data_IF_619042708432
#
_entry.id   IF_619042708432
#
_cell.length_a   1.000
_cell.length_b   1.000
_cell.length_c   1.000
_cell.angle_alpha   90.00
_cell.angle_beta   90.00
_cell.angle_gamma   90.00
#
_symmetry.space_group_name_H-M   'P 1'
#
loop_
_entity.id
_entity.type
_entity.pdbx_description
1 polymer ?
#
# COMPACT_ATOMS: atom_id res chain seq x y z
N UNK A 1 -21.77 -0.11 -9.08
CA UNK A 1 -21.28 0.33 -8.23
C UNK A 1 -20.16 1.49 -9.14
N UNK A 2 -20.80 3.11 -8.15
CA UNK A 2 -20.04 3.62 -8.91
C UNK A 2 -20.30 4.47 -10.04
N UNK A 3 -21.08 6.08 -9.86
CA UNK A 3 -20.94 6.69 -11.34
C UNK A 3 -20.17 7.83 -10.85
N UNK A 4 -19.31 7.73 -12.11
CA UNK A 4 -18.83 9.03 -11.81
C UNK A 4 -19.24 10.38 -13.40
N UNK A 5 -19.26 11.39 -12.08
CA UNK A 5 -19.45 12.41 -13.14
C UNK A 5 -18.01 13.47 -13.65
N UNK A 6 -17.63 13.74 -14.41
CA UNK A 6 -17.18 14.16 -14.49
C UNK A 6 -17.33 16.03 -14.96
N UNK A 7 -17.14 16.81 -14.52
CA UNK A 7 -17.21 18.65 -15.41
C UNK A 7 -15.79 18.57 -15.59
N UNK A 8 -15.58 18.74 -16.87
CA UNK A 8 -14.29 19.73 -17.28
C UNK A 8 -14.43 21.06 -18.14
N UNK A 9 -13.87 22.16 -17.35
CA UNK A 9 -13.94 23.01 -17.99
C UNK A 9 -12.19 23.23 -19.15
N UNK A 10 -12.29 24.07 -19.58
CA UNK A 10 -11.23 23.83 -20.98
C UNK A 10 -9.63 24.71 -20.47
N UNK A 11 -10.08 25.46 -19.32
CA UNK A 11 -8.71 26.13 -19.69
C UNK A 11 -8.30 26.29 -17.60
N UNK A 12 -8.63 25.99 -16.89
CA UNK A 12 -7.73 25.22 -15.40
C UNK A 12 -8.52 23.78 -15.01
N UNK A 13 -7.65 22.89 -14.40
CA UNK A 13 -7.88 21.65 -14.61
C UNK A 13 -8.10 21.26 -13.46
N UNK A 14 -9.55 21.73 -13.01
CA UNK A 14 -10.39 21.75 -11.77
C UNK A 14 -11.11 20.40 -12.10
N UNK A 15 -10.86 18.94 -11.01
CA UNK A 15 -11.69 17.80 -10.84
C UNK A 15 -12.15 18.30 -9.64
N UNK A 16 -13.62 17.88 -9.68
CA UNK A 16 -14.52 17.64 -8.74
C UNK A 16 -15.05 16.79 -8.85
N UNK A 17 -14.83 15.58 -7.52
CA UNK A 17 -15.81 14.20 -7.51
C UNK A 17 -17.04 14.47 -6.85
N UNK A 18 -17.72 13.57 -7.27
CA UNK A 18 -18.83 13.41 -6.28
C UNK A 18 -18.99 11.88 -5.92
N UNK A 19 -19.17 11.47 -4.73
CA UNK A 19 -19.84 10.42 -4.04
C UNK A 19 -21.22 10.43 -3.75
N UNK A 20 -22.32 9.19 -4.40
CA UNK A 20 -23.71 9.41 -4.22
C UNK A 20 -23.48 7.64 -3.55
N UNK A 21 -24.44 7.68 -1.87
CA UNK A 21 -24.23 6.82 -1.65
C UNK A 21 -25.77 5.95 -1.36
N UNK A 22 -25.52 4.66 -1.64
CA UNK A 22 -26.85 3.92 -1.79
C UNK A 22 -27.33 2.13 -0.71
N UNK A 23 -26.17 2.35 0.13
CA UNK A 23 -26.13 1.29 1.01
C UNK A 23 -26.52 2.10 2.92
N UNK A 24 -26.49 1.08 4.11
CA UNK A 24 -26.16 1.99 5.53
C UNK A 24 -25.22 1.16 6.08
N UNK A 25 -24.04 0.88 5.35
CA UNK A 25 -23.17 0.21 5.86
C UNK A 25 -21.21 0.61 5.75
N UNK A 26 -21.18 1.61 5.31
CA UNK A 26 -20.00 2.01 4.38
C UNK A 26 -19.46 3.47 4.93
N UNK A 27 -18.50 3.80 5.22
CA UNK A 27 -17.57 5.28 5.46
C UNK A 27 -17.88 6.61 4.94
N UNK A 28 -18.66 6.36 3.63
CA UNK A 28 -19.65 7.70 2.84
C UNK A 28 -21.07 7.66 4.25
N UNK A 29 -21.53 6.55 4.48
CA UNK A 29 -22.62 6.89 5.23
C UNK A 29 -22.75 7.81 6.60
N UNK A 30 -21.25 6.98 7.25
CA UNK A 30 -21.00 7.66 8.57
C UNK A 30 -20.73 9.02 8.70
N UNK A 31 -19.79 9.44 7.29
CA UNK A 31 -19.57 11.37 7.21
C UNK A 31 -21.03 11.58 6.58
N UNK A 32 -21.68 11.16 6.02
CA UNK A 32 -23.35 11.96 5.70
C UNK A 32 -24.18 12.33 6.94
N UNK A 33 -23.85 11.44 7.78
CA UNK A 33 -24.64 11.35 9.30
C UNK A 33 -24.05 12.03 9.95
N UNK A 34 -22.82 12.56 10.23
CA UNK A 34 -22.48 13.13 11.31
C UNK A 34 -21.84 14.27 10.76
N UNK A 35 -21.83 14.90 9.55
CA UNK A 35 -21.62 16.16 8.69
C UNK A 35 -22.63 16.72 7.83
N UNK A 36 -23.31 15.76 7.13
CA UNK A 36 -24.25 16.14 6.14
C UNK A 36 -23.73 16.36 4.66
N UNK A 37 -24.07 16.72 3.64
CA UNK A 37 -23.18 17.26 2.49
C UNK A 37 -22.12 17.79 2.40
N UNK A 38 -20.85 17.53 1.76
CA UNK A 38 -19.60 18.33 2.18
C UNK A 38 -18.54 17.91 1.47
N UNK A 39 -17.78 18.65 1.75
CA UNK A 39 -15.91 18.12 0.60
C UNK A 39 -15.44 17.15 2.02
N UNK A 40 -15.30 15.87 1.69
CA UNK A 40 -14.74 14.30 1.92
C UNK A 40 -13.18 14.77 1.88
N UNK A 41 -12.70 15.21 1.11
CA UNK A 41 -10.95 15.42 0.84
C UNK A 41 -10.62 16.57 -0.26
N UNK A 42 -9.36 16.68 -0.21
CA UNK A 42 -8.99 17.71 -1.52
C UNK A 42 -7.67 17.12 -1.57
N UNK A 43 -7.41 17.21 -2.94
CA UNK A 43 -6.23 16.18 -3.08
C UNK A 43 -5.23 17.59 -3.87
N UNK A 44 -4.03 17.62 -2.93
CA UNK A 44 -3.03 18.40 -3.60
C UNK A 44 -1.97 17.90 -4.47
N UNK A 45 -1.30 18.01 -5.53
CA UNK A 45 0.05 17.74 -6.32
C UNK A 45 1.00 18.04 -5.60
N UNK A 46 2.01 17.12 -5.13
CA UNK A 46 3.75 17.05 -4.63
C UNK A 46 4.21 16.73 -5.91
N UNK A 47 5.94 17.58 -5.89
CA UNK A 47 6.41 16.97 -7.47
C UNK A 47 7.22 15.68 -6.57
N UNK A 48 7.75 15.65 -5.23
CA UNK A 48 8.54 14.32 -4.65
C UNK A 48 7.61 13.94 -3.57
N UNK A 49 7.09 13.38 -3.61
CA UNK A 49 5.84 12.55 -2.70
C UNK A 49 6.24 12.14 -1.29
N UNK A 50 7.53 10.98 -2.08
CA UNK A 50 8.32 10.51 -0.99
C UNK A 50 8.92 11.13 0.70
N UNK A 51 9.73 11.92 -0.23
CA UNK A 51 10.42 13.34 0.44
C UNK A 51 9.08 14.04 1.22
N UNK A 52 7.79 14.59 0.59
CA UNK A 52 7.06 15.13 1.11
C UNK A 52 6.63 14.58 2.65
N UNK A 53 6.00 13.26 2.04
CA UNK A 53 5.57 12.73 3.19
C UNK A 53 6.90 11.98 4.25
N UNK A 54 8.33 11.64 4.12
CA UNK A 54 8.91 11.80 4.79
C UNK A 54 9.19 13.00 6.18
N UNK A 55 9.29 14.04 4.90
CA UNK A 55 9.24 15.47 5.81
C UNK A 55 8.54 15.57 7.26
N UNK A 56 7.10 15.10 6.71
CA UNK A 56 5.94 15.16 7.29
C UNK A 56 6.29 14.32 8.77
N UNK A 57 6.89 13.04 8.27
CA UNK A 57 6.93 11.74 9.39
C UNK A 57 8.20 12.34 10.51
N UNK A 58 8.96 12.75 9.90
CA UNK A 58 10.09 13.42 10.72
C UNK A 58 9.88 14.39 11.76
N UNK A 59 9.21 15.52 10.83
CA UNK A 59 8.55 16.80 11.87
C UNK A 59 8.17 16.22 12.65
N UNK A 60 6.61 15.50 12.84
CA UNK A 60 5.82 14.31 13.53
C UNK A 60 6.73 14.11 14.56
N UNK A 61 7.64 13.28 14.21
CA UNK A 61 8.62 12.84 15.50
C UNK A 61 9.23 13.51 16.17
N UNK A 62 9.65 14.46 15.89
CA UNK A 62 10.64 15.60 16.45
C UNK A 62 9.80 16.21 17.04
N UNK A 63 8.60 16.88 16.47
CA UNK A 63 7.81 18.44 17.47
C UNK A 63 6.94 17.98 18.12
N UNK A 64 6.04 16.57 17.93
CA UNK A 64 5.08 15.90 18.51
C UNK A 64 3.74 16.46 17.42
N UNK A 65 3.70 17.65 16.55
CA UNK A 65 3.11 17.70 16.15
C UNK A 65 3.29 17.79 14.57
N UNK A 66 1.32 18.05 13.67
CA UNK A 66 1.57 17.91 12.57
C UNK A 66 0.73 16.76 11.62
N UNK A 67 0.26 16.63 10.52
CA UNK A 67 -0.55 15.39 9.92
C UNK A 67 -0.23 13.89 10.58
N UNK A 68 -1.13 12.92 10.42
CA UNK A 68 -1.00 11.68 10.03
C UNK A 68 -1.23 10.94 9.10
N UNK A 69 -0.38 10.17 8.31
CA UNK A 69 -0.98 9.26 7.10
C UNK A 69 -1.81 8.22 7.36
N UNK A 70 -2.65 7.97 7.04
CA UNK A 70 -3.63 6.29 6.99
C UNK A 70 -2.04 5.80 7.13
N UNK A 71 -2.22 4.40 7.57
CA UNK A 71 -1.52 3.18 8.00
C UNK A 71 -1.83 2.03 6.70
N UNK A 72 -1.22 1.72 5.77
CA UNK A 72 -1.12 0.79 4.28
C UNK A 72 -0.67 -0.49 5.34
N UNK A 73 -1.31 -1.53 5.01
CA UNK A 73 -0.32 -3.22 5.66
C UNK A 73 0.37 -3.76 5.00
N UNK A 74 1.83 -4.27 5.36
CA UNK A 74 2.62 -4.82 4.96
C UNK A 74 2.40 -5.64 3.68
N UNK A 75 1.22 -6.25 3.81
CA UNK A 75 1.23 -7.16 2.83
C UNK A 75 0.49 -6.23 1.40
N UNK A 76 0.23 -5.24 1.43
CA UNK A 76 -0.31 -4.54 -0.30
C UNK A 76 1.45 -4.22 -0.76
N UNK A 77 2.94 -4.01 0.12
CA UNK A 77 3.59 -4.15 -0.95
C UNK A 77 4.70 -5.27 -1.16
N UNK A 78 4.09 -5.97 -0.29
CA UNK A 78 5.05 -7.30 -0.09
C UNK A 78 5.55 -7.71 1.54
N UNK A 79 5.43 -8.85 1.39
CA UNK A 79 5.81 -10.17 2.51
C UNK A 79 6.04 -11.68 2.21
N UNK A 80 6.87 -11.61 2.81
CA UNK A 80 8.12 -13.39 2.85
C UNK A 80 6.93 -14.33 3.40
N UNK A 81 6.75 -15.20 2.33
CA UNK A 81 6.25 -16.22 2.53
C UNK A 81 7.13 -17.64 2.03
N UNK A 82 6.90 -18.78 2.72
CA UNK A 82 7.78 -20.27 2.28
C UNK A 82 7.35 -20.58 0.90
N UNK A 83 6.03 -20.21 0.26
CA UNK A 83 6.00 -20.33 -1.37
C UNK A 83 6.68 -19.18 -1.74
N UNK A 84 6.86 -18.19 -1.53
CA UNK A 84 7.98 -17.50 -2.49
C UNK A 84 9.23 -17.91 -2.10
N UNK A 85 9.31 -18.21 -0.99
CA UNK A 85 11.03 -19.04 -0.90
C UNK A 85 10.95 -20.27 -1.65
N UNK A 86 9.98 -21.05 -1.48
CA UNK A 86 9.83 -22.36 -2.48
C UNK A 86 10.32 -21.82 -3.88
N UNK A 87 9.38 -21.23 -4.58
CA UNK A 87 9.21 -20.32 -5.81
C UNK A 87 10.51 -20.18 -6.69
N UNK A 88 11.23 -19.13 -5.85
CA UNK A 88 11.86 -18.07 -6.53
C UNK A 88 13.60 -18.61 -5.84
N UNK A 89 13.97 -18.87 -4.74
CA UNK A 89 14.80 -19.69 -4.42
C UNK A 89 15.16 -21.10 -4.17
N UNK A 90 13.66 -21.50 -5.25
CA UNK A 90 14.05 -23.22 -5.44
C UNK A 90 14.38 -24.24 -4.29
N UNK A 91 13.68 -23.60 -3.18
CA UNK A 91 14.53 -24.95 -1.68
C UNK A 91 12.95 -25.64 -2.08
N UNK A 92 13.60 -27.15 -1.35
CA UNK A 92 11.92 -27.75 -0.79
C UNK A 92 11.25 -27.00 0.24
N UNK A 93 9.89 -27.26 0.11
CA UNK A 93 9.07 -26.94 1.04
C UNK A 93 9.40 -26.87 2.52
N UNK A 94 9.79 -28.06 3.58
CA UNK A 94 10.55 -28.03 4.55
C UNK A 94 11.80 -26.86 4.54
N UNK A 95 12.49 -26.76 3.84
CA UNK A 95 13.90 -25.71 4.01
C UNK A 95 13.29 -24.15 4.00
N UNK A 96 12.28 -23.88 2.99
CA UNK A 96 11.65 -22.61 2.97
C UNK A 96 10.98 -22.81 4.31
N UNK A 97 10.06 -23.37 4.92
CA UNK A 97 9.51 -23.20 6.18
C UNK A 97 10.19 -22.84 7.43
N UNK A 98 11.76 -23.72 7.26
CA UNK A 98 13.01 -23.58 8.26
C UNK A 98 13.58 -22.33 7.97
N UNK A 99 13.80 -22.00 6.86
CA UNK A 99 14.66 -20.28 6.46
C UNK A 99 13.24 -19.35 6.97
N UNK A 100 11.73 -19.52 7.16
CA UNK A 100 11.23 -18.59 7.03
C UNK A 100 11.22 -18.33 9.00
N UNK A 101 10.95 -19.35 9.56
CA UNK A 101 10.77 -19.25 11.19
C UNK A 101 12.22 -18.67 11.80
N UNK A 102 13.31 -19.43 10.83
CA UNK A 102 14.86 -19.04 11.17
C UNK A 102 14.79 -16.90 11.04
N UNK A 103 14.04 -16.78 10.46
CA UNK A 103 14.01 -15.14 10.26
C UNK A 103 13.32 -14.41 10.89
N UNK A 104 12.04 -15.64 11.40
CA UNK A 104 11.18 -14.40 12.20
C UNK A 104 11.81 -14.79 13.91
N UNK A 105 12.93 -16.09 14.09
CA UNK A 105 13.48 -15.88 15.38
C UNK A 105 14.81 -15.26 15.46
N UNK A 106 15.65 -14.87 14.21
CA UNK A 106 16.49 -13.96 14.29
C UNK A 106 15.75 -12.21 14.59
N UNK A 107 14.24 -11.86 14.28
CA UNK A 107 13.79 -10.57 14.66
C UNK A 107 14.02 -9.81 12.58
N UNK A 108 14.20 -10.54 11.50
CA UNK A 108 14.57 -10.43 10.47
C UNK A 108 13.11 -9.80 9.62
N UNK A 109 12.14 -10.61 9.99
CA UNK A 109 10.69 -10.64 9.81
C UNK A 109 9.86 -10.65 11.32
N UNK A 110 8.47 -9.93 11.06
CA UNK A 110 7.33 -10.18 11.95
C UNK A 110 6.78 -11.28 11.57
N UNK A 111 6.18 -11.67 12.05
CA UNK A 111 4.99 -12.55 11.98
C UNK A 111 3.99 -13.03 11.35
N UNK A 112 4.05 -11.97 10.63
CA UNK A 112 3.11 -12.24 8.91
C UNK A 112 3.94 -11.76 7.85
N UNK A 113 5.01 -12.12 7.97
CA UNK A 113 6.06 -12.34 7.31
C UNK A 113 6.66 -10.49 6.95
N UNK A 114 6.52 -9.49 7.21
CA UNK A 114 6.92 -8.82 7.15
C UNK A 114 8.51 -8.23 7.54
N UNK A 115 9.07 -8.33 6.58
CA UNK A 115 10.77 -7.97 5.94
C UNK A 115 11.00 -6.30 6.98
N UNK A 116 12.02 -6.52 7.75
CA UNK A 116 12.49 -5.08 8.82
C UNK A 116 12.98 -4.40 6.90
N UNK A 117 12.93 -2.92 6.48
CA UNK A 117 13.50 -2.09 5.87
C UNK A 117 14.90 -1.77 5.68
N UNK A 118 15.24 -1.82 7.32
CA UNK A 118 16.53 -1.52 7.63
C UNK A 118 17.89 -1.52 7.07
N UNK A 119 17.58 -3.25 7.71
CA UNK A 119 18.62 -4.62 7.82
C UNK A 119 19.38 -4.84 6.29
N UNK A 120 20.68 -5.01 6.60
CA UNK A 120 21.16 -4.76 5.82
C UNK A 120 21.63 -6.25 5.11
N UNK A 121 21.91 -6.43 3.68
CA UNK A 121 21.73 -7.81 3.14
C UNK A 121 22.89 -8.85 3.81
N UNK A 122 24.06 -8.04 4.29
CA UNK A 122 25.02 -9.09 5.15
C UNK A 122 24.64 -9.11 6.31
N UNK A 123 24.01 -8.05 7.24
CA UNK A 123 22.94 -8.47 8.81
C UNK A 123 22.38 -9.46 8.26
N UNK A 124 21.34 -9.85 7.62
CA UNK A 124 20.27 -11.03 7.05
C UNK A 124 20.83 -11.76 6.64
N UNK A 125 22.14 -12.13 6.23
CA UNK A 125 23.07 -13.68 5.81
C UNK A 125 24.17 -13.97 7.34
N UNK A 126 24.19 -12.81 8.08
CA UNK A 126 25.56 -13.51 9.02
C UNK A 126 24.32 -14.07 10.15
N UNK A 127 22.63 -13.47 10.43
CA UNK A 127 22.12 -13.69 11.61
C UNK A 127 21.63 -15.47 10.91
N UNK A 128 20.94 -15.27 9.48
CA UNK A 128 20.73 -16.67 9.18
C UNK A 128 21.71 -17.84 9.31
N UNK A 129 22.78 -17.45 8.89
CA UNK A 129 24.06 -18.68 9.03
C UNK A 129 24.15 -19.30 10.40
N UNK A 130 23.57 -18.10 11.35
CA UNK A 130 24.73 -18.30 12.77
C UNK A 130 22.96 -19.63 13.57
N UNK A 131 21.76 -19.29 12.54
CA UNK A 131 20.41 -20.21 12.95
C UNK A 131 20.49 -21.54 12.21
N UNK A 132 20.63 -21.52 10.72
CA UNK A 132 20.81 -22.32 9.73
C UNK A 132 21.69 -23.56 10.07
N UNK A 133 23.13 -22.96 10.56
CA UNK A 133 24.14 -23.53 10.48
C UNK A 133 23.86 -25.06 12.14
N UNK A 134 22.73 -24.49 12.38
CA UNK A 134 22.15 -25.70 13.64
C UNK A 134 21.34 -26.38 13.62
N UNK A 135 20.46 -26.21 12.07
CA UNK A 135 19.17 -26.42 11.81
C UNK A 135 19.95 -28.18 10.95
N UNK A 136 18.80 -29.20 10.61
CA UNK A 136 18.80 -30.01 9.83
C UNK A 136 19.45 -29.89 8.18
N UNK A 137 18.41 -28.79 8.24
CA UNK A 137 18.29 -28.61 6.46
C UNK A 137 19.36 -27.38 5.87
N UNK A 138 20.61 -27.54 6.79
CA UNK A 138 21.55 -25.81 6.78
C UNK A 138 22.08 -26.08 5.38
N UNK A 139 22.47 -27.47 4.89
CA UNK A 139 23.22 -27.68 3.47
C UNK A 139 22.57 -27.06 2.24
N UNK A 140 21.09 -27.18 2.33
CA UNK A 140 20.41 -26.62 1.06
C UNK A 140 20.04 -25.32 1.33
N UNK A 141 20.20 -24.94 2.46
CA UNK A 141 20.22 -22.97 2.44
C UNK A 141 21.54 -22.82 2.26
N UNK A 142 22.82 -23.46 2.52
CA UNK A 142 24.20 -22.53 2.48
C UNK A 142 24.58 -22.57 0.92
N UNK A 143 23.91 -23.91 -0.17
CA UNK A 143 23.96 -23.80 -1.49
C UNK A 143 22.80 -23.18 -2.09
N UNK A 144 21.77 -22.55 -1.30
CA UNK A 144 20.97 -21.22 -2.18
C UNK A 144 20.82 -20.05 -1.53
N UNK A 145 21.99 -19.71 -0.88
CA UNK A 145 21.78 -19.10 0.15
C UNK A 145 21.88 -17.68 -0.89
N UNK A 146 22.37 -17.60 -1.55
CA UNK A 146 22.33 -15.96 -2.21
C UNK A 146 20.77 -16.22 -3.16
N UNK A 147 20.34 -16.91 -3.24
CA UNK A 147 19.00 -16.44 -3.90
C UNK A 147 18.02 -16.53 -2.91
N UNK A 148 18.45 -16.97 -1.95
CA UNK A 148 17.62 -17.06 -0.71
C UNK A 148 17.45 -15.65 0.20
N UNK A 149 18.44 -14.89 -0.01
CA UNK A 149 18.87 -13.49 0.39
C UNK A 149 18.40 -12.47 -0.87
N UNK A 150 18.30 -12.92 -2.02
CA UNK A 150 17.63 -12.26 -2.90
C UNK A 150 16.32 -12.06 -2.67
N UNK A 151 15.82 -13.48 -2.38
CA UNK A 151 13.92 -13.31 -2.09
C UNK A 151 13.60 -12.23 -1.01
N UNK A 152 14.36 -12.44 0.11
CA UNK A 152 13.99 -11.92 1.14
C UNK A 152 14.52 -10.42 1.09
N UNK A 153 15.30 -9.88 0.39
CA UNK A 153 15.50 -8.65 -0.18
C UNK A 153 14.89 -8.22 -0.89
N UNK A 154 13.75 -8.55 -1.72
CA UNK A 154 13.10 -8.01 -2.83
C UNK A 154 11.88 -8.55 -2.39
N UNK A 155 11.58 -9.21 -1.13
CA UNK A 155 10.38 -9.52 -0.46
C UNK A 155 9.33 -8.18 -0.20
N UNK A 156 10.47 -7.11 0.64
CA UNK A 156 10.39 -5.95 1.08
C UNK A 156 8.88 -5.56 0.49
N UNK A 157 9.40 -5.39 -1.06
CA UNK A 157 7.74 -4.88 -2.29
C UNK A 157 7.93 -5.70 -2.88
N UNK A 158 8.09 -7.03 -2.90
CA UNK A 158 7.16 -8.04 -4.08
C UNK A 158 6.42 -7.54 -4.77
N UNK A 159 5.10 -7.07 -3.92
CA UNK A 159 4.10 -6.98 -4.95
C UNK A 159 3.93 -5.58 -5.70
N UNK A 160 4.46 -4.76 -5.04
CA UNK A 160 4.53 -3.80 -5.90
C UNK A 160 5.43 -3.92 -6.96
N UNK A 161 7.12 -4.68 -6.70
CA UNK A 161 7.59 -5.49 -8.13
C UNK A 161 7.45 -5.73 -8.83
N UNK A 162 6.18 -6.61 -8.65
CA UNK A 162 5.72 -7.17 -9.91
C UNK A 162 4.67 -7.09 -10.36
N UNK A 163 4.56 -5.74 -9.74
CA UNK A 163 3.38 -4.75 -11.09
C UNK A 163 4.20 -3.28 -11.46
N UNK A 164 5.28 -2.85 -11.27
CA UNK A 164 5.92 -1.71 -11.51
C UNK A 164 7.04 -2.37 -12.13
N UNK A 165 7.85 -3.42 -11.83
CA UNK A 165 9.09 -4.20 -12.36
C UNK A 165 10.16 -2.89 -12.36
N UNK A 166 11.04 -2.62 -13.53
CA UNK A 166 12.36 -2.12 -13.55
C UNK A 166 11.41 -0.90 -13.65
N UNK A 167 10.85 -0.29 -14.11
CA UNK A 167 10.03 1.35 -13.41
C UNK A 167 10.81 2.01 -12.47
N UNK A 168 10.97 1.34 -11.09
CA UNK A 168 11.61 2.14 -9.95
C UNK A 168 13.00 1.47 -10.07
N UNK A 169 13.63 2.75 -9.08
CA UNK A 169 14.87 1.99 -8.15
C UNK A 169 14.51 1.06 -6.99
N UNK A 170 15.07 0.25 -6.67
CA UNK A 170 15.22 -0.30 -5.26
C UNK A 170 14.82 0.79 -3.89
N UNK A 171 15.71 2.00 -3.81
CA UNK A 171 15.82 2.58 -3.44
C UNK A 171 14.42 3.75 -3.44
N UNK A 172 13.45 3.62 -4.34
CA UNK A 172 12.31 4.25 -4.73
C UNK A 172 11.14 3.32 -3.84
N UNK A 173 11.03 1.51 -4.71
CA UNK A 173 10.57 1.35 -4.08
C UNK A 173 10.48 0.77 -2.09
N UNK A 174 11.53 0.94 -1.41
CA UNK A 174 11.71 1.54 -0.07
C UNK A 174 11.75 2.75 0.34
N UNK A 175 11.59 3.74 -0.05
CA UNK A 175 10.80 4.98 -0.35
C UNK A 175 9.34 4.75 -0.16
N UNK A 176 8.72 4.19 -1.24
CA UNK A 176 6.87 4.40 -1.00
C UNK A 176 6.88 3.40 0.02
N UNK A 177 7.77 2.04 0.40
CA UNK A 177 7.27 1.29 1.16
C UNK A 177 7.14 1.90 2.80
N UNK A 178 8.08 2.48 3.31
CA UNK A 178 8.63 3.27 4.35
C UNK A 178 7.86 3.63 4.60
N UNK A 179 7.33 5.40 3.74
CA UNK A 179 6.22 6.27 4.01
C UNK A 179 4.72 5.78 3.40
N UNK A 180 4.29 4.86 3.49
CA UNK A 180 3.19 4.13 3.52
C UNK A 180 2.27 4.34 1.86
N UNK A 181 3.12 5.03 1.00
CA UNK A 181 2.40 5.43 -0.47
C UNK A 181 1.87 4.39 -1.19
N UNK A 182 0.56 4.63 -1.77
CA UNK A 182 -0.31 4.39 -2.66
C UNK A 182 0.86 4.60 -4.13
N UNK A 183 0.32 3.22 -4.98
CA UNK A 183 0.52 3.45 -6.06
C UNK A 183 -0.30 2.53 -7.43
N UNK A 184 -0.27 3.47 -8.21
CA UNK A 184 -1.19 2.98 -9.19
C UNK A 184 -0.75 3.12 -10.54
N UNK A 185 -0.67 2.32 -11.65
CA UNK A 185 -0.12 2.04 -12.96
C UNK A 185 -1.60 2.06 -13.92
N UNK A 186 -1.00 2.89 -14.96
CA UNK A 186 -1.69 3.03 -16.07
C UNK A 186 -0.87 3.25 -17.34
N UNK A 187 -1.27 2.09 -17.64
CA UNK A 187 0.28 1.41 -18.47
C UNK A 187 1.57 1.87 -18.47
N UNK A 188 2.21 3.09 -18.68
CA UNK A 188 3.63 3.71 -18.29
C UNK A 188 3.60 4.44 -17.82
N UNK A 189 2.41 5.10 -17.22
CA UNK A 189 2.15 5.99 -15.89
C UNK A 189 2.04 5.68 -14.39
N UNK A 190 2.82 6.53 -13.93
CA UNK A 190 2.70 6.13 -12.39
C UNK A 190 2.08 6.80 -11.15
N UNK A 191 1.03 7.02 -10.52
CA UNK A 191 -0.17 7.76 -9.44
C UNK A 191 0.70 7.35 -8.47
N UNK A 192 1.10 8.07 -7.43
CA UNK A 192 1.28 7.69 -6.09
C UNK A 192 0.48 9.00 -5.48
N UNK A 193 -0.04 8.09 -4.42
CA UNK A 193 -1.18 8.96 -3.60
C UNK A 193 -0.78 8.48 -2.10
N UNK A 194 -0.92 9.83 -1.25
CA UNK A 194 -1.39 9.17 -0.02
C UNK A 194 -2.23 10.16 0.68
N UNK A 195 -2.84 9.34 1.58
CA UNK A 195 -4.04 10.08 2.62
C UNK A 195 -3.26 10.26 4.04
N UNK A 196 -4.01 11.83 4.46
CA UNK A 196 -4.03 12.06 6.21
C UNK A 196 -4.96 10.80 6.70
N UNK A 197 -4.80 11.06 8.45
CA UNK A 197 -6.34 10.95 8.77
C UNK A 197 -7.27 12.03 9.03
N UNK A 198 -8.35 11.85 9.16
CA UNK A 198 -9.52 12.92 9.51
C UNK A 198 -8.39 14.10 10.13
N UNK A 199 -8.84 15.57 9.38
CA UNK A 199 -8.09 16.42 10.02
C UNK A 199 -9.48 17.42 10.81
N UNK A 200 -9.28 18.44 11.77
CA UNK A 200 -10.37 19.22 11.93
C UNK A 200 -11.58 18.28 12.60
N UNK A 201 -11.16 17.10 12.96
CA UNK A 201 -12.17 16.65 14.26
C UNK A 201 -12.65 17.27 15.26
N UNK A 202 -13.58 17.56 15.52
CA UNK A 202 -14.25 18.32 17.11
C UNK A 202 -13.94 17.46 17.91
N UNK A 203 -14.17 15.82 18.34
CA UNK A 203 -13.44 15.12 19.37
C UNK A 203 -13.10 13.49 18.33
N UNK A 204 -12.20 12.89 19.28
CA UNK A 204 -10.94 12.13 18.96
C UNK A 204 -11.88 10.87 18.51
N UNK A 205 -12.08 10.32 16.98
CA UNK A 205 -13.20 9.26 16.42
C UNK A 205 -14.28 9.90 15.80
N UNK A 206 -14.53 11.31 15.58
CA UNK A 206 -15.65 11.84 14.93
C UNK A 206 -15.15 11.63 13.26
N UNK A 207 -16.54 11.51 12.35
CA UNK A 207 -16.28 11.85 10.67
C UNK A 207 -15.46 13.32 10.59
N UNK A 208 -14.72 13.52 9.90
CA UNK A 208 -14.16 14.62 9.05
C UNK A 208 -13.39 14.92 8.30
N UNK A 209 -13.02 15.72 7.34
CA UNK A 209 -12.63 15.69 5.92
C UNK A 209 -10.92 14.84 5.60
N UNK A 210 -10.50 15.31 5.59
CA UNK A 210 -8.67 14.47 5.21
C UNK A 210 -8.31 14.91 3.78
N UNK A 211 -7.08 15.21 4.10
CA UNK A 211 -6.30 15.35 2.93
C UNK A 211 -5.75 14.53 2.35
N UNK A 212 -5.74 14.55 0.63
CA UNK A 212 -4.78 13.73 -0.17
C UNK A 212 -3.85 14.45 -0.80
N UNK A 213 -2.96 13.75 -0.69
CA UNK A 213 -1.55 14.11 -1.93
C UNK A 213 -1.02 12.87 -2.99
N UNK A 214 -0.94 13.53 -4.28
CA UNK A 214 -0.57 12.74 -5.20
C UNK A 214 0.67 13.39 -6.10
N UNK A 215 1.32 12.53 -6.66
CA UNK A 215 2.02 12.78 -7.60
C UNK A 215 1.98 11.90 -8.63
N UNK A 216 2.30 12.28 -10.12
CA UNK A 216 2.04 11.61 -11.32
C UNK A 216 3.76 11.84 -12.14
N UNK A 217 3.84 10.52 -12.35
CA UNK A 217 4.89 10.37 -12.77
C UNK A 217 4.71 9.83 -14.23
N UNK A 218 4.80 10.84 -15.37
CA UNK A 218 4.39 10.26 -16.72
C UNK A 218 5.27 10.00 -17.72
N UNK A 219 5.21 8.64 -18.22
CA UNK A 219 6.15 8.33 -19.47
C UNK A 219 6.34 9.19 -20.04
N UNK A 220 7.74 9.43 -20.49
CA UNK A 220 8.01 10.52 -21.15
C UNK A 220 7.53 10.60 -22.54
N UNK A 221 6.80 11.78 -22.67
CA UNK A 221 6.26 11.99 -24.49
C UNK A 221 7.56 12.78 -24.80
N UNK A 222 7.78 12.07 -25.80
CA UNK A 222 8.79 12.27 -26.55
C UNK A 222 8.98 14.04 -27.00
N UNK A 223 9.98 14.46 -26.36
CA UNK A 223 10.24 16.23 -26.26
C UNK A 223 9.51 16.38 -27.85
N UNK A 224 8.81 17.13 -27.31
CA UNK A 224 7.84 18.20 -28.49
C UNK A 224 8.89 19.18 -29.54
N UNK A 225 8.68 19.36 -30.56
CA UNK A 225 9.51 19.76 -31.80
C UNK A 225 10.43 20.87 -31.43
N UNK A 226 9.91 21.58 -30.36
CA UNK A 226 11.25 22.39 -29.73
C UNK A 226 11.52 22.03 -28.67
N UNK A 227 11.99 20.73 -28.38
CA UNK A 227 12.64 20.20 -27.24
C UNK A 227 12.15 20.82 -25.47
N UNK A 228 11.14 21.23 -25.55
CA UNK A 228 10.55 21.46 -24.60
C UNK A 228 10.19 19.97 -23.87
N UNK A 229 9.78 19.92 -22.73
CA UNK A 229 8.49 18.30 -21.83
C UNK A 229 7.48 19.27 -22.27
N UNK A 230 7.00 18.38 -22.55
CA UNK A 230 5.37 18.38 -23.14
C UNK A 230 4.40 18.67 -21.65
N UNK A 231 3.57 19.14 -21.09
CA UNK A 231 2.59 19.38 -20.18
C UNK A 231 2.23 18.08 -19.73
N UNK A 232 2.27 16.83 -19.13
CA UNK A 232 1.61 16.37 -17.90
C UNK A 232 0.14 16.22 -18.38
N UNK A 233 0.09 15.20 -19.60
CA UNK A 233 -1.04 14.78 -19.91
C UNK A 233 -2.58 14.55 -18.83
N UNK A 234 -3.34 15.20 -19.32
CA UNK A 234 -4.96 15.39 -18.29
C UNK A 234 -4.94 13.86 -17.99
N UNK A 235 -4.96 13.40 -16.77
CA UNK A 235 -5.38 12.22 -16.44
C UNK A 235 -4.14 11.17 -16.08
N UNK A 236 -2.62 11.36 -16.39
CA UNK A 236 -1.23 10.81 -16.36
C UNK A 236 -1.48 10.08 -15.03
N UNK A 237 -1.26 8.41 -15.25
CA UNK A 237 -1.55 7.46 -14.28
C UNK A 237 -2.92 7.05 -13.54
N UNK A 238 -4.15 7.82 -14.43
CA UNK A 238 -5.36 7.08 -13.89
C UNK A 238 -5.86 8.17 -12.72
N UNK A 239 -7.29 7.90 -12.15
CA UNK A 239 -7.82 8.23 -10.92
C UNK A 239 -7.09 7.34 -9.76
N UNK A 240 -6.41 6.39 -9.67
CA UNK A 240 -6.56 5.94 -8.65
C UNK A 240 -7.29 4.69 -8.15
N UNK A 241 -7.86 3.99 -9.29
CA UNK A 241 -9.04 3.25 -8.63
C UNK A 241 -8.69 2.01 -7.82
N UNK A 242 -7.77 1.12 -8.04
CA UNK A 242 -6.81 0.27 -7.50
C UNK A 242 -6.82 1.11 -5.56
N UNK A 243 -5.91 2.14 -5.89
CA UNK A 243 -5.88 3.13 -4.87
C UNK A 243 -6.73 3.53 -4.00
N UNK A 244 -8.09 3.69 -4.48
CA UNK A 244 -9.06 3.65 -3.90
C UNK A 244 -9.94 2.46 -3.11
N UNK A 245 -9.80 1.14 -3.84
CA UNK A 245 -10.07 -0.05 -2.91
C UNK A 245 -9.56 -0.54 -2.10
N UNK A 246 -7.97 0.22 -2.51
CA UNK A 246 -7.00 -0.04 -0.92
C UNK A 246 -7.21 0.72 0.53
N UNK A 247 -7.67 1.99 -0.29
CA UNK A 247 -7.51 2.95 0.63
C UNK A 247 -9.05 2.39 1.79
N UNK A 248 -10.03 2.44 0.83
CA UNK A 248 -10.95 1.73 1.96
C UNK A 248 -10.87 0.34 2.91
N UNK A 249 -10.18 0.10 2.06
CA UNK A 249 -10.25 -1.26 3.28
C UNK A 249 -8.81 -0.94 3.91
N UNK A 250 -7.50 -0.11 3.42
CA UNK A 250 -6.95 0.44 4.57
C UNK A 250 -7.50 0.98 6.01
N UNK A 251 -8.65 1.62 5.67
CA UNK A 251 -9.45 2.53 6.41
C UNK A 251 -10.31 1.46 7.35
N UNK A 252 -10.68 0.56 7.20
CA UNK A 252 -11.73 -0.47 7.58
C UNK A 252 -10.77 -1.64 7.95
N UNK A 253 -9.89 -1.69 7.80
CA UNK A 253 -8.51 -2.72 8.47
C UNK A 253 -7.83 -1.78 9.84
N UNK A 254 -7.13 -0.47 9.34
CA UNK A 254 -7.32 0.36 10.75
C UNK A 254 -8.22 0.83 11.13
N UNK A 255 -9.32 0.61 11.44
CA UNK A 255 -10.43 0.45 12.16
C UNK A 255 -10.91 -0.77 13.11
N UNK A 256 -10.71 -1.89 12.39
CA UNK A 256 -10.52 -3.32 12.89
C UNK A 256 -9.35 -3.53 13.91
N UNK A 257 -8.18 -3.15 13.50
CA UNK A 257 -7.35 -3.13 14.33
C UNK A 257 -7.00 -2.16 15.60
N UNK A 258 -7.41 -1.01 15.36
CA UNK A 258 -8.13 0.11 16.40
C UNK A 258 -8.89 -0.79 17.74
N UNK A 259 -9.77 -1.17 17.08
CA UNK A 259 -10.81 -1.93 18.00
C UNK A 259 -10.48 -3.32 18.39
N UNK A 260 -9.43 -4.50 17.91
CA UNK A 260 -8.53 -5.21 17.93
C UNK A 260 -7.27 -5.19 19.49
N UNK A 261 -7.11 -3.47 19.24
CA UNK A 261 -6.16 -3.07 20.02
C UNK A 261 -6.86 -2.87 21.69
N UNK A 262 -7.62 -1.62 21.07
CA UNK A 262 -8.85 -1.84 22.22
C UNK A 262 -9.11 -2.88 23.03
N UNK A 263 -9.78 -4.01 22.57
CA UNK A 263 -9.92 -5.27 23.03
C UNK A 263 -9.07 -6.24 23.94
N UNK A 264 -7.79 -5.54 23.72
CA UNK A 264 -6.59 -6.23 24.38
C UNK A 264 -6.25 -5.18 25.75
N UNK A 265 -6.58 -4.05 25.21
CA UNK A 265 -6.41 -3.16 26.90
C UNK A 265 -7.22 -3.23 27.42
N UNK A 266 -8.82 -3.47 26.89
CA UNK A 266 -9.78 -3.45 28.25
C UNK A 266 -10.25 -4.55 28.48
N UNK A 267 -9.75 -5.71 27.97
CA UNK A 267 -10.07 -7.48 28.45
C UNK A 267 -8.54 -7.65 29.14
N UNK A 268 -8.60 -8.14 30.38
CA UNK A 268 -7.67 -8.98 30.58
C UNK A 268 -8.20 -10.71 30.24
N UNK A 269 -7.50 -11.24 29.97
CA UNK A 269 -7.61 -12.35 29.71
C UNK A 269 -8.31 -13.75 29.77
N UNK A 270 -9.17 -13.25 31.14
CA UNK A 270 -9.99 -14.20 31.46
C UNK A 270 -11.61 -13.86 31.81
N UNK A 271 -11.93 -13.09 30.80
CA UNK A 271 -13.27 -12.88 30.65
C UNK A 271 -13.44 -13.21 29.30
N UNK A 272 -14.83 -13.94 28.87
CA UNK A 272 -15.42 -14.63 27.68
C UNK A 272 -15.80 -13.71 26.62
N UNK A 273 -16.17 -12.44 27.03
CA UNK A 273 -16.55 -11.68 25.83
C UNK A 273 -15.33 -10.88 25.53
N UNK A 274 -14.39 -10.76 26.23
CA UNK A 274 -13.30 -10.19 25.51
C UNK A 274 -12.60 -11.00 24.39
N UNK A 275 -12.23 -12.10 24.66
CA UNK A 275 -12.01 -13.04 23.44
C UNK A 275 -13.21 -12.80 22.41
N UNK A 276 -14.60 -13.17 22.81
CA UNK A 276 -15.17 -12.75 21.56
C UNK A 276 -14.98 -11.77 20.69
N UNK A 277 -15.20 -10.59 21.22
CA UNK A 277 -14.83 -9.07 20.28
C UNK A 277 -13.41 -9.49 19.75
N UNK A 278 -12.08 -9.63 20.12
CA UNK A 278 -10.91 -10.15 19.75
C UNK A 278 -11.16 -11.17 18.55
N UNK A 279 -11.72 -11.84 18.64
CA UNK A 279 -11.80 -13.29 17.49
C UNK A 279 -12.18 -12.19 16.73
N UNK A 280 -13.36 -11.74 16.22
CA UNK A 280 -14.37 -10.72 15.22
C UNK A 280 -14.16 -10.04 15.02
N UNK A 281 -12.61 -9.21 15.73
CA UNK A 281 -11.79 -8.41 15.21
C UNK A 281 -11.04 -8.39 14.65
N UNK A 282 -10.13 -9.62 14.77
CA UNK A 282 -9.09 -10.17 14.00
C UNK A 282 -9.57 -11.18 12.50
N UNK A 283 -11.00 -11.69 12.80
CA UNK A 283 -11.63 -11.92 11.45
C UNK A 283 -11.70 -10.97 10.34
N UNK A 284 -12.37 -9.95 10.80
CA UNK A 284 -12.77 -8.76 10.08
C UNK A 284 -11.22 -8.46 9.63
N UNK A 285 -10.12 -8.66 10.06
CA UNK A 285 -8.43 -7.93 9.24
C UNK A 285 -8.36 -8.99 8.29
N UNK A 286 -8.20 -10.46 8.87
CA UNK A 286 -8.46 -11.23 8.03
C UNK A 286 -9.08 -10.88 6.78
N UNK A 287 -10.54 -11.16 6.65
CA UNK A 287 -11.76 -11.28 6.00
C UNK A 287 -11.19 -9.74 4.98
N UNK A 288 -11.04 -8.60 5.33
CA UNK A 288 -10.57 -7.33 4.74
C UNK A 288 -9.16 -7.39 3.80
N UNK A 289 -7.91 -8.33 4.63
CA UNK A 289 -6.71 -8.79 4.24
C UNK A 289 -6.84 -9.39 2.44
N UNK A 290 -7.79 -10.64 3.16
CA UNK A 290 -8.00 -11.65 1.68
C UNK A 290 -9.30 -10.95 0.34
N UNK A 291 -10.17 -10.15 0.67
CA UNK A 291 -10.45 -9.24 -0.08
C UNK A 291 -9.82 -8.04 -1.14
N UNK A 292 -8.75 -8.13 -0.34
CA UNK A 292 -7.57 -7.11 -0.83
C UNK A 292 -6.97 -8.10 -2.18
N UNK A 293 -6.30 -8.79 -1.49
CA UNK A 293 -5.57 -10.24 -1.98
C UNK A 293 -6.30 -10.41 -3.19
N UNK A 294 -7.63 -11.05 -3.09
CA UNK A 294 -8.31 -11.30 -4.52
C UNK A 294 -8.28 -10.30 -5.47
N UNK A 295 -8.68 -8.83 -5.29
CA UNK A 295 -9.33 -7.89 -5.77
C UNK A 295 -8.46 -6.87 -6.75
N UNK A 296 -7.13 -7.21 -5.77
CA UNK A 296 -5.88 -6.68 -6.93
C UNK A 296 -5.54 -6.98 -8.02
N UNK A 297 -5.40 -8.31 -8.50
CA UNK A 297 -5.78 -8.81 -10.14
C UNK A 297 -6.57 -8.43 -10.86
N UNK A 298 -7.76 -8.68 -10.52
CA UNK A 298 -9.23 -7.67 -11.13
C UNK A 298 -8.92 -6.79 -11.55
N UNK A 299 -8.40 -5.50 -10.21
CA UNK A 299 -8.61 -4.22 -10.57
C UNK A 299 -7.47 -3.88 -11.70
N UNK A 300 -6.65 -4.59 -11.50
CA UNK A 300 -4.73 -4.33 -12.88
C UNK A 300 -5.41 -4.27 -13.97
N UNK A 301 -6.60 -5.66 -14.40
CA UNK A 301 -7.24 -6.29 -15.58
C UNK A 301 -8.04 -4.78 -15.86
N UNK A 302 -8.71 -4.06 -15.12
CA UNK A 302 -9.81 -3.17 -15.30
C UNK A 302 -8.47 -1.82 -15.85
N UNK A 303 -7.51 -1.67 -15.23
CA UNK A 303 -6.69 -0.53 -15.26
C UNK A 303 -5.89 -0.87 -16.82
N UNK A 304 -5.91 -1.74 -17.18
CA UNK A 304 -4.92 -2.11 -18.42
C UNK A 304 -6.29 -2.17 -19.53
N UNK A 305 -6.78 -2.61 -19.32
CA UNK A 305 -8.46 -2.43 -20.44
C UNK A 305 -8.63 -1.07 -20.85
N UNK A 306 -8.52 -0.31 -19.66
CA UNK A 306 -8.55 1.34 -19.89
C UNK A 306 -8.17 1.99 -20.81
N UNK A 307 -6.17 1.38 -20.40
CA UNK A 307 -5.36 1.91 -20.95
C UNK A 307 -5.40 1.82 -22.38
N UNK A 308 -5.31 0.31 -22.85
CA UNK A 308 -5.62 -0.14 -24.03
C UNK A 308 -6.67 0.44 -24.96
N UNK A 309 -7.84 1.14 -24.52
CA UNK A 309 -9.27 1.63 -24.75
C UNK A 309 -8.32 2.82 -25.03
N UNK A 310 -7.86 4.16 -24.22
CA UNK A 310 -7.46 5.02 -24.88
C UNK A 310 -6.00 5.04 -25.56
N UNK A 311 -5.40 3.64 -25.48
CA UNK A 311 -4.32 3.72 -27.24
C UNK A 311 -4.83 3.55 -28.18
N UNK A 312 -5.93 2.50 -28.22
CA UNK A 312 -6.73 2.54 -29.71
C UNK A 312 -7.41 3.91 -30.17
N UNK A 313 -8.42 4.47 -29.00
CA UNK A 313 -8.75 6.14 -29.69
C UNK A 313 -7.39 7.25 -30.14
N UNK A 314 -6.69 6.79 -29.56
CA UNK A 314 -5.39 7.81 -29.68
C UNK A 314 -5.19 7.80 -31.31
N UNK A 315 -4.94 6.27 -31.50
CA UNK A 315 -4.26 5.51 -33.09
C UNK A 315 -5.55 5.96 -34.16
N UNK A 316 -7.00 5.85 -33.45
CA UNK A 316 -8.04 6.14 -34.57
C UNK A 316 -8.19 7.28 -34.89
N UNK A 317 -7.62 8.46 -33.98
CA UNK A 317 -7.88 9.84 -34.17
C UNK A 317 -6.67 10.45 -34.94
N UNK A 318 -5.63 9.76 -34.90
CA UNK A 318 -4.65 10.35 -35.80
C UNK A 318 -4.14 10.17 -37.44
#
# INVERSE_FOLDING_TARGET
HSQHLMLVRPNAAIYIYLYIYCASTRHVHGFLEEIGQGVQHVASRVDDLVGFVQRGNDYRRITGEGFTFLNIPRSYYGVLSSEMLHDRASLSSECADAVLSACEDAGICSSDGAVDLVISREGVGNALDEIMSKRERGEEYVEKKKDVLETLMRSRYANLYSLLKDNLSEESYLGIVRNQILVDVQGEDLLFQIFTCNVLQREAGDEAPFLEFIQRVCSECSAGPDGCPLPVKPGCGGFGIRNFLTLFLSIEVSKAMRECSLAKSTGGDDDDDGSAALSLSRRKVELFTSQLNESNPILTAISDAMTAEGRAETNMNA
#
